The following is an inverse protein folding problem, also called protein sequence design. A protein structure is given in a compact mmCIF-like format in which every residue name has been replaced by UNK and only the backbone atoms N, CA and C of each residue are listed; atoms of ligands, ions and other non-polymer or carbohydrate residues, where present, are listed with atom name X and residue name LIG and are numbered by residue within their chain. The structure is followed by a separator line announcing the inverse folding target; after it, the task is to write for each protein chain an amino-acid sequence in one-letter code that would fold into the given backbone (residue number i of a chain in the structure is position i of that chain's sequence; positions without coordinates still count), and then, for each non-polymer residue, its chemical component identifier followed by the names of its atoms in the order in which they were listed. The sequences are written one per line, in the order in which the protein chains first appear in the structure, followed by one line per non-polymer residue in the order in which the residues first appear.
data_IF_537524108679
#
_entry.id   IF_537524108679
#
_cell.length_a   1.000
_cell.length_b   1.000
_cell.length_c   1.000
_cell.angle_alpha   90.00
_cell.angle_beta   90.00
_cell.angle_gamma   90.00
#
_symmetry.space_group_name_H-M   'P 1'
#
loop_
_entity.id
_entity.type
_entity.pdbx_description
1 polymer ?
#
# COMPACT_ATOMS: atom_id res chain seq x y z
N UNK A 1 4.59 -5.30 -10.45
CA UNK A 1 4.52 -4.99 -9.00
C UNK A 1 5.46 -4.76 -8.24
N UNK A 2 5.48 -3.38 -7.58
CA UNK A 2 7.03 -2.94 -7.30
C UNK A 2 8.06 -3.69 -6.17
N UNK A 3 7.08 -4.35 -5.45
CA UNK A 3 7.39 -4.85 -4.13
C UNK A 3 8.01 -6.64 -4.23
N UNK A 4 7.80 -7.03 -5.37
CA UNK A 4 7.95 -8.31 -5.52
C UNK A 4 7.48 -9.11 -4.26
N UNK A 5 5.93 -8.85 -3.92
CA UNK A 5 5.50 -9.59 -2.49
C UNK A 5 6.06 -9.43 -1.56
N UNK A 6 6.54 -8.24 -1.14
CA UNK A 6 7.12 -8.52 0.09
C UNK A 6 6.70 -8.96 1.31
N UNK A 7 6.62 -10.06 1.96
CA UNK A 7 5.77 -10.58 3.27
C UNK A 7 5.77 -9.52 3.94
N UNK A 8 6.88 -9.03 4.45
CA UNK A 8 6.86 -8.11 5.82
C UNK A 8 6.15 -6.78 5.69
N UNK A 9 6.09 -6.65 4.47
CA UNK A 9 5.24 -5.17 4.07
C UNK A 9 3.98 -5.56 4.19
N UNK A 10 3.54 -6.61 3.39
CA UNK A 10 1.95 -7.51 3.54
C UNK A 10 1.53 -7.62 5.25
N UNK A 11 2.51 -8.31 5.80
CA UNK A 11 2.00 -8.50 7.14
C UNK A 11 1.92 -7.28 7.79
N UNK A 12 2.89 -6.31 7.55
CA UNK A 12 2.84 -4.98 8.46
C UNK A 12 1.38 -3.92 8.19
N UNK A 13 1.09 -4.33 7.17
CA UNK A 13 0.01 -3.75 5.93
C UNK A 13 -1.24 -3.94 6.76
N UNK A 14 -1.25 -5.63 6.64
CA UNK A 14 -2.87 -6.08 6.92
C UNK A 14 -2.91 -5.89 8.84
N UNK A 15 -1.55 -5.61 9.48
CA UNK A 15 -2.08 -5.29 10.77
C UNK A 15 -2.23 -3.89 10.85
N UNK A 16 -1.93 -2.71 9.96
CA UNK A 16 -2.08 -1.80 10.36
C UNK A 16 -3.73 -1.57 9.53
N UNK A 17 -4.68 -1.99 8.74
CA UNK A 17 -5.86 -2.43 8.09
C UNK A 17 -6.32 -3.11 8.34
N UNK A 18 -6.27 -3.39 9.76
CA UNK A 18 -6.94 -4.45 10.77
C UNK A 18 -7.88 -5.93 9.66
N UNK A 19 -6.61 -6.17 9.51
CA UNK A 19 -6.73 -7.59 8.48
C UNK A 19 -7.29 -7.93 7.38
N UNK A 20 -7.44 -6.57 6.73
CA UNK A 20 -7.96 -6.12 5.25
C UNK A 20 -7.37 -7.31 4.30
N UNK A 21 -5.98 -7.38 4.01
CA UNK A 21 -5.72 -8.13 3.09
C UNK A 21 -5.67 -9.41 3.57
N UNK A 22 -6.28 -10.26 4.68
CA UNK A 22 -6.57 -11.43 4.74
C UNK A 22 -8.17 -11.56 5.24
N UNK A 23 -8.78 -11.23 4.83
CA UNK A 23 -10.34 -11.64 4.60
C UNK A 23 -10.51 -12.05 3.32
N UNK A 24 -11.51 -13.58 3.64
CA UNK A 24 -11.77 -14.67 2.86
C UNK A 24 -11.60 -14.02 1.71
N UNK A 25 -11.32 -14.67 0.79
CA UNK A 25 -11.81 -15.00 -1.34
C UNK A 25 -13.14 -15.00 -0.76
N UNK A 26 -14.17 -15.58 -0.36
CA UNK A 26 -15.33 -15.69 0.42
C UNK A 26 -16.79 -14.72 0.07
N UNK A 27 -16.01 -13.25 1.06
CA UNK A 27 -16.60 -12.37 0.79
C UNK A 27 -15.77 -11.29 -0.10
N UNK A 28 -14.78 -11.34 -0.34
CA UNK A 28 -14.05 -10.53 -1.88
C UNK A 28 -14.50 -11.03 -3.05
N UNK A 29 -14.53 -12.02 -3.40
CA UNK A 29 -15.75 -12.56 -4.39
C UNK A 29 -17.43 -11.98 -4.66
N UNK A 30 -17.93 -11.92 -3.45
CA UNK A 30 -19.18 -11.68 -3.37
C UNK A 30 -19.60 -9.95 -3.64
N UNK A 31 -18.15 -8.92 -3.50
CA UNK A 31 -18.22 -7.68 -4.12
C UNK A 31 -17.16 -7.66 -4.89
N UNK A 32 -16.70 -8.42 -6.12
CA UNK A 32 -15.65 -8.03 -6.92
C UNK A 32 -14.61 -7.74 -6.95
N UNK A 33 -13.94 -8.06 -5.85
CA UNK A 33 -12.79 -7.94 -5.08
C UNK A 33 -11.53 -8.37 -5.26
N UNK A 34 -10.33 -8.06 -6.16
CA UNK A 34 -9.52 -8.82 -6.27
C UNK A 34 -8.11 -8.59 -5.30
N UNK A 35 -7.65 -9.20 -4.71
CA UNK A 35 -6.22 -8.77 -4.20
C UNK A 35 -5.36 -8.03 -4.28
N UNK A 36 -5.66 -8.16 -5.77
CA UNK A 36 -4.33 -6.96 -7.08
C UNK A 36 -5.18 -5.69 -6.91
N UNK A 37 -6.26 -5.40 -6.12
CA UNK A 37 -6.61 -4.30 -6.36
C UNK A 37 -5.87 -3.66 -5.25
N UNK A 38 -5.28 -3.85 -3.65
CA UNK A 38 -4.37 -3.33 -3.10
C UNK A 38 -3.09 -3.31 -3.35
N UNK A 39 -2.60 -3.40 -4.58
CA UNK A 39 -0.99 -3.48 -5.03
C UNK A 39 -0.72 -2.64 -5.33
N UNK A 40 -1.15 -1.25 -5.29
CA UNK A 40 -1.18 -0.17 -6.03
C UNK A 40 -0.91 0.78 -4.34
N UNK A 41 -0.30 0.55 -3.85
CA UNK A 41 -0.10 1.48 -2.32
C UNK A 41 0.92 1.13 -1.71
N UNK A 42 1.53 2.77 -1.24
CA UNK A 42 2.34 3.24 -0.62
C UNK A 42 2.26 3.54 0.85
N UNK A 43 2.76 3.19 1.53
CA UNK A 43 2.23 3.69 3.65
C UNK A 43 3.92 4.22 3.95
N UNK A 44 3.87 5.25 4.12
CA UNK A 44 5.03 5.93 4.72
C UNK A 44 4.71 6.43 6.14
N UNK A 45 5.08 6.42 7.27
CA UNK A 45 5.20 6.36 8.16
C UNK A 45 6.18 7.64 8.93
N UNK A 46 5.82 8.75 9.31
CA UNK A 46 6.84 9.33 9.59
C UNK A 46 7.08 9.95 11.67
N UNK A 47 7.50 10.35 11.90
CA UNK A 47 7.49 10.58 13.70
C UNK A 47 5.84 11.60 13.73
N UNK A 48 5.90 12.28 13.15
CA UNK A 48 4.38 13.24 12.93
C UNK A 48 3.44 13.37 12.09
N UNK A 49 3.62 12.49 10.98
CA UNK A 49 2.76 12.20 10.02
C UNK A 49 2.69 11.01 9.24
N UNK A 50 1.47 10.60 8.40
CA UNK A 50 1.06 9.41 7.57
C UNK A 50 1.22 9.65 6.14
N UNK A 51 2.00 9.33 5.37
CA UNK A 51 1.63 9.65 3.77
C UNK A 51 1.00 8.33 2.95
N UNK A 52 -0.02 8.17 2.55
CA UNK A 52 -0.64 7.21 1.90
C UNK A 52 -0.56 7.43 0.33
N UNK A 53 -0.04 7.11 -0.77
CA UNK A 53 -0.63 6.71 -1.70
C UNK A 53 -1.22 5.36 -1.70
N UNK A 54 -2.30 5.99 -2.91
CA UNK A 54 -3.25 4.92 -3.57
C UNK A 54 -3.66 5.61 -4.96
N UNK A 55 -4.23 4.30 -5.76
CA UNK A 55 -5.16 5.12 -6.60
C UNK A 55 -6.63 4.92 -6.79
N UNK A 56 -7.32 5.93 -7.30
CA UNK A 56 -8.34 6.12 -7.22
C UNK A 56 -9.64 5.01 -6.66
N UNK A 57 -9.09 4.00 -7.20
CA UNK A 57 -10.00 2.51 -7.13
C UNK A 57 -9.50 2.17 -5.65
N UNK A 58 -8.93 2.13 -5.07
CA UNK A 58 -8.21 1.96 -3.69
C UNK A 58 -8.78 3.26 -2.14
N UNK A 59 -8.69 4.36 -3.10
CA UNK A 59 -8.95 4.95 -2.04
C UNK A 59 -10.72 4.87 -0.88
N UNK A 60 -11.31 4.86 -1.91
CA UNK A 60 -12.65 4.22 -1.24
C UNK A 60 -12.28 3.20 -0.53
N UNK A 61 -11.93 1.91 -0.41
CA UNK A 61 -11.81 0.84 0.27
C UNK A 61 -10.90 1.11 1.59
N UNK A 62 -9.90 2.23 1.27
CA UNK A 62 -8.67 2.41 2.14
C UNK A 62 -9.46 3.22 3.49
N UNK A 63 -10.27 4.14 3.13
CA UNK A 63 -10.88 5.14 3.96
C UNK A 63 -11.09 4.96 4.82
N UNK A 64 -12.11 4.34 5.16
CA UNK A 64 -12.99 3.44 6.44
C UNK A 64 -11.56 3.01 7.53
N UNK A 65 -10.45 2.66 7.21
CA UNK A 65 -9.30 2.01 7.84
C UNK A 65 -8.47 2.91 8.08
N UNK A 66 -8.38 4.32 7.52
CA UNK A 66 -7.44 5.18 7.17
C UNK A 66 -7.63 6.56 7.98
N UNK A 67 -8.67 7.08 7.62
CA UNK A 67 -9.62 8.32 8.02
C UNK A 67 -8.86 8.56 9.31
N UNK A 68 -9.19 7.87 10.28
CA UNK A 68 -9.14 8.34 11.85
C UNK A 68 -7.45 8.32 12.09
N UNK A 69 -6.06 8.24 10.59
CA UNK A 69 -5.14 8.91 11.46
C UNK A 69 -4.77 9.80 11.54
N UNK A 70 -3.97 10.36 12.34
CA UNK A 70 -3.87 11.63 13.05
C UNK A 70 -2.35 12.05 11.87
N UNK A 71 -2.87 13.34 10.94
CA UNK A 71 -1.79 14.33 10.39
C UNK A 71 -1.62 12.97 9.24
N UNK A 72 -2.96 12.56 8.53
CA UNK A 72 -2.69 12.00 7.35
C UNK A 72 -2.74 12.54 6.33
N UNK A 73 -1.80 12.28 5.08
CA UNK A 73 -1.96 13.32 3.89
C UNK A 73 -1.68 11.82 2.84
N UNK A 74 -2.98 12.16 1.71
CA UNK A 74 -3.10 11.40 0.50
C UNK A 74 -2.59 11.99 -0.38
N UNK A 75 -1.96 11.03 -1.20
CA UNK A 75 -1.37 11.21 -2.76
C UNK A 75 -2.21 10.01 -3.63
N UNK A 76 -3.29 11.06 -4.08
CA UNK A 76 -3.73 9.95 -4.89
C UNK A 76 -4.61 11.17 -5.96
N UNK A 77 -4.75 10.30 -7.22
CA UNK A 77 -5.16 11.36 -8.55
C UNK A 77 -6.75 11.25 -8.29
N UNK A 78 -7.08 12.07 -9.16
CA UNK A 78 -8.78 11.68 -10.07
C UNK A 78 -9.06 11.16 -10.43
N UNK A 79 -10.20 10.56 -10.66
CA UNK A 79 -10.62 9.22 -11.26
C UNK A 79 -9.88 9.39 -12.75
N UNK A 80 -10.44 10.79 -13.46
CA UNK A 80 -10.37 11.19 -14.74
C UNK A 80 -8.85 11.25 -14.95
N UNK A 81 -7.73 11.76 -13.99
CA UNK A 81 -6.14 11.92 -14.68
C UNK A 81 -5.71 10.35 -14.39
N UNK A 82 -6.05 9.78 -13.64
CA UNK A 82 -5.87 7.97 -13.54
C UNK A 82 -5.75 7.16 -14.84
N UNK A 83 -7.22 7.37 -16.07
CA UNK A 83 -7.35 7.06 -17.51
C UNK A 83 -6.06 7.03 -17.95
N UNK A 84 -4.79 7.83 -17.72
CA UNK A 84 -3.90 8.00 -18.47
C UNK A 84 -2.53 7.26 -17.57
N UNK A 85 -2.14 5.69 -18.41
CA UNK A 85 -1.27 4.84 -17.43
C UNK A 85 0.53 6.10 -17.18
N UNK A 86 0.79 7.00 -18.47
CA UNK A 86 2.02 7.58 -17.81
C UNK A 86 1.24 8.59 -16.84
N UNK A 87 1.21 9.10 -17.40
CA UNK A 87 0.70 10.15 -15.68
C UNK A 87 -0.04 9.46 -14.56
N UNK A 88 -0.48 8.29 -14.94
CA UNK A 88 -0.52 7.79 -13.46
C UNK A 88 0.98 7.34 -12.76
N UNK A 89 1.99 6.23 -13.33
CA UNK A 89 3.35 6.01 -13.26
C UNK A 89 3.86 7.24 -12.65
N UNK A 90 4.01 7.95 -13.65
CA UNK A 90 4.73 9.34 -13.32
C UNK A 90 4.09 10.10 -11.59
N UNK A 91 2.66 10.27 -11.53
CA UNK A 91 2.36 10.82 -10.10
C UNK A 91 2.64 9.77 -9.31
N UNK A 92 2.99 8.22 -8.92
CA UNK A 92 3.15 7.68 -8.55
C UNK A 92 4.64 7.69 -7.84
N UNK A 93 5.66 7.97 -8.70
CA UNK A 93 6.98 8.12 -8.76
C UNK A 93 7.25 9.88 -7.77
N UNK A 94 6.30 10.43 -8.88
CA UNK A 94 6.49 11.78 -7.81
C UNK A 94 6.04 11.82 -6.71
N UNK A 95 5.11 11.05 -6.26
CA UNK A 95 4.14 11.32 -4.94
C UNK A 95 5.27 10.34 -4.18
N UNK A 96 5.75 9.24 -4.45
CA UNK A 96 6.81 8.62 -3.19
C UNK A 96 8.31 9.61 -3.21
N UNK A 97 8.51 10.37 -4.34
CA UNK A 97 9.44 11.30 -3.70
C UNK A 97 9.52 12.23 -2.84
N UNK A 98 8.40 12.99 -3.76
CA UNK A 98 7.90 13.74 -2.43
C UNK A 98 7.59 13.52 -0.64
N UNK A 99 6.97 11.74 -0.75
CA UNK A 99 6.80 11.52 0.66
C UNK A 99 7.94 10.96 1.19
N UNK A 100 8.90 10.74 0.54
CA UNK A 100 10.25 10.43 1.63
C UNK A 100 10.99 11.31 1.72
N UNK A 101 10.76 12.86 0.77
CA UNK A 101 11.36 13.80 1.46
C UNK A 101 11.66 14.11 2.67
N UNK A 102 12.97 14.80 3.25
CA UNK A 102 13.68 15.17 3.99
C UNK A 102 13.80 13.73 5.03
N UNK A 103 13.92 12.68 4.79
CA UNK A 103 13.82 11.35 4.99
C UNK A 103 15.37 10.96 4.91
N UNK A 104 15.89 11.05 6.02
CA UNK A 104 17.83 10.30 5.59
C UNK A 104 18.12 8.70 6.17
N UNK A 105 16.77 8.44 6.50
CA UNK A 105 17.25 7.20 6.49
C UNK A 105 15.62 6.40 6.55
N UNK A 106 15.41 5.24 5.79
CA UNK A 106 13.81 4.77 5.58
C UNK A 106 13.82 3.03 6.39
N UNK A 107 13.26 2.74 6.92
CA UNK A 107 13.52 1.07 7.69
C UNK A 107 12.33 0.90 6.16
N UNK A 108 12.84 -0.41 6.02
CA UNK A 108 11.80 -1.51 5.50
C UNK A 108 11.33 -2.30 6.46
N UNK A 109 10.38 -2.77 6.23
CA UNK A 109 9.30 -4.08 6.71
C UNK A 109 10.13 -5.67 6.25
N UNK A 110 10.81 -6.12 7.39
CA UNK A 110 10.98 -7.62 7.15
C UNK A 110 10.69 -8.65 7.66
N UNK A 111 9.56 -10.00 6.93
CA UNK A 111 9.07 -11.03 7.19
C UNK A 111 10.36 -12.31 7.79
N UNK A 112 10.29 -12.68 8.87
CA UNK A 112 11.35 -13.84 9.18
C UNK A 112 10.90 -14.99 8.32
N UNK A 113 9.60 -15.25 8.27
CA UNK A 113 8.90 -16.59 8.01
C UNK A 113 8.84 -16.64 6.54
N UNK A 114 9.18 -15.44 5.44
CA UNK A 114 9.06 -15.67 4.13
C UNK A 114 10.48 -16.07 3.48
N UNK A 115 11.76 -16.28 4.42
CA UNK A 115 13.15 -16.76 4.11
C UNK A 115 13.01 -18.28 4.69
N UNK A 116 12.44 -18.87 5.11
CA UNK A 116 12.16 -20.09 5.89
C UNK A 116 12.00 -21.31 4.54
N UNK A 117 11.26 -20.54 3.77
CA UNK A 117 10.19 -21.69 2.43
C UNK A 117 11.14 -21.39 1.52
N UNK A 118 12.64 -20.56 1.16
CA UNK A 118 12.88 -20.51 0.22
C UNK A 118 14.38 -21.38 0.74
N UNK A 119 14.94 -21.75 1.48
CA UNK A 119 15.91 -22.35 2.43
C UNK A 119 15.60 -23.71 2.60
N UNK A 120 14.34 -24.03 2.27
CA UNK A 120 14.06 -26.01 2.01
C UNK A 120 13.71 -26.29 0.87
N UNK A 121 14.54 -25.47 -0.58
CA UNK A 121 14.35 -26.05 -1.89
C UNK A 121 15.30 -25.59 -2.75
N UNK A 122 16.34 -25.16 -1.93
CA UNK A 122 17.47 -25.03 -2.17
C UNK A 122 18.91 -26.68 -1.81
#
# INVERSE_FOLDING_TARGET
IDSRYNEGCRELANYLLLGLYSQNTTDFEKTGFSEEILDDVIILIKSDSVHLYCNPINYGYLLPYVAHWRNLHFHCMTGNEYEDEEAAEEFKISSFVDMVRDCSRIGIPYSSQGNHLRNLLG
#
